data_IF_796274599700
#
_entry.id   IF_796274599700
#
_cell.length_a   1.000
_cell.length_b   1.000
_cell.length_c   1.000
_cell.angle_alpha   90.00
_cell.angle_beta   90.00
_cell.angle_gamma   90.00
#
_symmetry.space_group_name_H-M   'P 1'
#
loop_
_entity.id
_entity.type
_entity.pdbx_description
1 polymer ?
#
# COMPACT_ATOMS: atom_id res chain seq x y z
N UNK A 1 -29.36 55.05 10.06
CA UNK A 1 -28.48 54.48 8.77
C UNK A 1 -27.65 53.40 9.80
N UNK A 2 -27.49 52.32 8.66
CA UNK A 2 -26.82 50.99 8.65
C UNK A 2 -25.22 51.80 8.37
N UNK A 3 -24.41 51.22 9.31
CA UNK A 3 -22.84 51.09 9.59
C UNK A 3 -22.15 49.70 8.95
N UNK A 4 -21.23 49.59 8.00
CA UNK A 4 -20.76 48.94 7.63
C UNK A 4 -19.23 48.69 8.22
N UNK A 5 -18.61 47.22 8.76
CA UNK A 5 -17.14 47.39 8.97
C UNK A 5 -16.76 46.33 7.72
N UNK A 6 -15.98 46.34 7.13
CA UNK A 6 -15.42 46.00 6.33
C UNK A 6 -13.84 45.15 7.20
N UNK A 7 -13.05 43.67 5.94
CA UNK A 7 -12.34 42.77 6.75
C UNK A 7 -11.28 43.12 4.99
N UNK A 8 -10.01 43.20 5.42
CA UNK A 8 -8.91 42.75 4.27
C UNK A 8 -7.57 42.05 5.11
N UNK A 9 -7.75 40.73 4.50
CA UNK A 9 -6.61 40.37 5.03
C UNK A 9 -6.74 40.27 6.75
N UNK A 10 -7.48 40.49 7.24
CA UNK A 10 -7.35 40.36 9.02
C UNK A 10 -7.52 41.59 9.76
N UNK A 11 -7.31 43.02 8.81
CA UNK A 11 -7.87 44.28 9.11
C UNK A 11 -8.97 44.63 9.07
N UNK A 12 -9.18 45.63 10.22
CA UNK A 12 -10.78 45.23 10.19
C UNK A 12 -11.07 46.69 9.96
N UNK A 13 -11.54 47.63 9.26
CA UNK A 13 -11.90 48.96 8.33
C UNK A 13 -13.32 49.53 8.61
N UNK A 14 -13.70 50.21 9.91
CA UNK A 14 -15.18 50.78 9.65
C UNK A 14 -15.36 51.40 11.31
N UNK A 15 -16.63 51.89 11.39
CA UNK A 15 -17.77 52.20 10.98
C UNK A 15 -18.13 52.92 9.54
N UNK A 16 -18.13 52.34 8.24
CA UNK A 16 -18.38 53.30 7.21
C UNK A 16 -19.98 53.53 6.67
N UNK A 17 -20.06 54.50 6.36
CA UNK A 17 -21.67 54.60 5.61
C UNK A 17 -21.93 54.07 4.32
N UNK A 18 -22.67 53.86 3.79
CA UNK A 18 -23.40 53.47 2.48
C UNK A 18 -22.30 54.05 1.35
N UNK A 19 -22.17 55.06 1.32
CA UNK A 19 -21.44 56.00 0.13
C UNK A 19 -19.79 55.34 0.07
N UNK A 20 -19.46 55.87 1.95
CA UNK A 20 -17.88 55.39 1.87
C UNK A 20 -17.81 54.06 2.00
N UNK A 21 -19.01 53.10 2.13
CA UNK A 21 -18.69 51.74 1.71
C UNK A 21 -18.63 51.40 0.09
N UNK A 22 -19.02 51.72 -1.05
CA UNK A 22 -19.15 51.63 -1.81
C UNK A 22 -17.89 52.59 -2.80
N UNK A 23 -17.47 53.51 -2.10
CA UNK A 23 -16.14 54.13 -2.86
C UNK A 23 -14.84 53.19 -1.72
N UNK A 24 -14.98 52.33 -1.20
CA UNK A 24 -14.03 50.95 -0.47
C UNK A 24 -13.86 50.27 -1.32
N UNK A 25 -15.13 49.43 -1.50
CA UNK A 25 -15.40 47.96 -2.53
C UNK A 25 -14.67 48.77 -3.88
N UNK A 26 -15.13 49.49 -4.50
CA UNK A 26 -14.86 49.86 -5.86
C UNK A 26 -12.84 50.05 -6.05
N UNK A 27 -12.78 50.01 -4.76
CA UNK A 27 -10.87 49.94 -4.55
C UNK A 27 -10.77 48.47 -4.66
N UNK A 28 -11.46 47.75 -3.35
CA UNK A 28 -11.20 46.22 -3.60
C UNK A 28 -11.90 45.69 -3.71
N UNK A 29 -12.28 44.94 -4.13
CA UNK A 29 -13.79 43.98 -4.51
C UNK A 29 -13.51 42.85 -3.91
N UNK A 30 -12.80 42.50 -3.27
CA UNK A 30 -12.43 40.77 -2.76
C UNK A 30 -12.62 41.36 -1.19
N UNK A 31 -12.89 41.88 -0.54
CA UNK A 31 -13.59 42.46 0.62
C UNK A 31 -14.86 41.30 1.52
N UNK A 32 -14.65 41.12 2.49
CA UNK A 32 -15.71 40.69 3.77
C UNK A 32 -16.08 42.01 4.42
N UNK A 33 -17.30 42.09 4.48
CA UNK A 33 -18.45 42.59 5.08
C UNK A 33 -18.80 42.54 6.55
N UNK A 34 -19.36 43.16 7.14
CA UNK A 34 -19.89 42.41 8.24
C UNK A 34 -21.00 43.83 9.00
N UNK A 35 -21.87 43.24 9.24
CA UNK A 35 -22.87 44.02 10.33
C UNK A 35 -23.76 43.37 10.95
N UNK A 36 -24.50 44.17 12.11
CA UNK A 36 -24.79 42.80 13.27
C UNK A 36 -26.02 42.28 12.50
N UNK A 37 -26.73 42.62 11.76
CA UNK A 37 -27.76 41.78 11.75
C UNK A 37 -27.18 40.21 10.38
N UNK A 38 -26.05 40.00 10.07
CA UNK A 38 -25.19 38.79 10.13
C UNK A 38 -24.59 38.09 10.70
N UNK A 39 -24.52 37.13 11.16
CA UNK A 39 -23.70 36.24 12.40
C UNK A 39 -22.45 35.82 12.08
N UNK A 40 -21.94 36.18 11.15
CA UNK A 40 -20.70 36.22 10.10
C UNK A 40 -20.25 37.15 9.09
N UNK A 41 -18.97 37.31 8.60
CA UNK A 41 -18.28 37.83 7.93
C UNK A 41 -18.76 37.99 6.41
N UNK A 42 -19.35 38.43 5.19
CA UNK A 42 -19.83 38.10 4.43
C UNK A 42 -19.21 38.99 3.13
N UNK A 43 -18.60 38.18 2.20
CA UNK A 43 -18.38 38.28 0.83
C UNK A 43 -19.10 39.69 0.20
N UNK A 44 -18.50 40.85 -0.14
CA UNK A 44 -18.84 42.22 -0.33
C UNK A 44 -19.68 41.86 -1.78
N UNK A 45 -19.49 40.58 -2.28
CA UNK A 45 -20.39 40.62 -3.51
C UNK A 45 -21.26 40.14 -3.20
N UNK A 46 -22.12 39.19 -2.21
CA UNK A 46 -23.37 38.29 -1.68
C UNK A 46 -23.93 39.06 -1.33
N UNK A 47 -23.71 41.08 -0.56
CA UNK A 47 -24.70 41.97 0.21
C UNK A 47 -25.10 42.81 -0.87
N UNK A 48 -26.46 42.37 -1.24
CA UNK A 48 -27.44 43.56 -2.49
C UNK A 48 -27.26 44.66 -2.17
N UNK A 49 -26.84 45.45 -1.40
CA UNK A 49 -26.81 46.89 -1.12
C UNK A 49 -25.82 47.39 -1.91
N UNK A 50 -24.69 46.62 -1.81
CA UNK A 50 -23.44 47.36 -2.50
C UNK A 50 -23.36 47.04 -4.54
N UNK A 51 -22.67 47.74 -5.26
CA UNK A 51 -22.58 47.54 -6.03
C UNK A 51 -21.11 47.07 -6.46
N UNK A 52 -21.51 45.66 -6.55
CA UNK A 52 -19.76 45.21 -6.97
C UNK A 52 -20.54 44.28 -8.56
N UNK A 53 -19.59 44.90 -9.17
CA UNK A 53 -19.34 44.31 -10.51
C UNK A 53 -18.44 43.29 -10.45
N UNK A 54 -18.68 41.72 -10.39
CA UNK A 54 -18.08 40.67 -10.46
C UNK A 54 -17.45 40.52 -11.60
N UNK A 55 -16.55 40.23 -11.96
CA UNK A 55 -15.87 39.97 -13.30
C UNK A 55 -15.95 38.53 -12.99
N UNK A 56 -16.49 37.06 -13.82
CA UNK A 56 -16.38 35.94 -13.63
C UNK A 56 -14.73 35.88 -13.87
N UNK A 57 -14.54 34.20 -13.16
CA UNK A 57 -13.13 34.45 -13.34
C UNK A 57 -12.80 33.50 -14.82
N UNK A 58 -11.50 33.73 -15.32
CA UNK A 58 -11.45 32.99 -15.91
C UNK A 58 -11.37 31.75 -16.33
N UNK A 59 -11.61 30.97 -17.54
CA UNK A 59 -12.00 29.62 -17.58
C UNK A 59 -10.61 29.15 -17.06
N UNK A 60 -10.77 27.67 -16.76
CA UNK A 60 -9.42 26.57 -16.32
C UNK A 60 -8.39 26.52 -17.24
N UNK A 61 -7.50 26.90 -16.99
CA UNK A 61 -5.99 26.01 -18.06
C UNK A 61 -6.43 24.74 -18.27
N UNK A 62 -6.33 24.85 -19.91
CA UNK A 62 -6.61 23.09 -20.12
C UNK A 62 -4.99 22.46 -19.66
N UNK A 63 -5.42 20.89 -18.95
CA UNK A 63 -4.47 20.37 -18.91
C UNK A 63 -3.54 19.93 -19.32
N UNK A 64 -1.95 20.06 -19.60
CA UNK A 64 -0.95 20.20 -20.88
C UNK A 64 -0.84 19.27 -20.58
N UNK A 65 -1.24 18.02 -22.41
CA UNK A 65 -0.96 16.59 -22.55
C UNK A 65 0.37 16.05 -22.24
N UNK A 66 1.16 16.49 -22.20
CA UNK A 66 2.66 15.84 -21.47
C UNK A 66 2.36 15.44 -20.41
N UNK A 67 1.76 16.08 -19.22
CA UNK A 67 1.30 15.67 -17.77
C UNK A 67 0.03 14.04 -17.74
N UNK A 68 -0.50 14.42 -19.12
CA UNK A 68 -1.10 13.04 -19.35
C UNK A 68 -0.65 12.04 -20.02
N UNK A 69 0.34 12.16 -21.04
CA UNK A 69 1.19 11.33 -21.49
C UNK A 69 2.12 10.43 -20.49
N UNK A 70 2.78 11.42 -19.60
CA UNK A 70 3.73 11.24 -18.49
C UNK A 70 3.07 10.25 -17.85
N UNK A 71 1.58 10.32 -17.34
CA UNK A 71 0.67 9.26 -16.71
C UNK A 71 0.58 8.05 -16.92
N UNK A 72 0.29 8.02 -18.13
CA UNK A 72 -0.06 6.88 -18.95
C UNK A 72 1.37 5.98 -19.31
N UNK A 73 2.34 6.64 -19.36
CA UNK A 73 3.50 6.02 -19.34
C UNK A 73 3.79 5.45 -18.17
N UNK A 74 3.46 6.00 -16.73
CA UNK A 74 3.88 5.48 -15.44
C UNK A 74 2.90 4.22 -15.19
N UNK A 75 1.86 4.17 -15.57
CA UNK A 75 0.33 3.21 -15.52
C UNK A 75 0.99 2.05 -16.19
N UNK A 76 2.03 2.37 -17.83
CA UNK A 76 1.87 1.06 -18.54
C UNK A 76 2.92 0.57 -17.68
N UNK A 77 4.55 1.00 -17.10
CA UNK A 77 5.17 0.99 -16.72
C UNK A 77 5.24 -0.48 -14.95
N UNK A 78 3.76 0.23 -14.73
CA UNK A 78 3.15 0.05 -13.31
C UNK A 78 2.90 -1.73 -13.85
N UNK A 79 1.96 -1.73 -15.11
CA UNK A 79 1.27 -2.60 -14.88
C UNK A 79 1.83 -3.94 -15.72
N UNK A 80 3.20 -3.53 -16.25
CA UNK A 80 4.15 -3.88 -17.16
C UNK A 80 5.20 -5.42 -15.75
N UNK A 81 5.36 -4.25 -14.76
CA UNK A 81 6.57 -4.75 -13.23
C UNK A 81 5.33 -5.77 -12.49
N UNK A 82 3.59 -5.13 -12.75
CA UNK A 82 3.16 -6.30 -11.83
C UNK A 82 2.73 -7.85 -12.86
N UNK A 83 2.97 -7.54 -14.26
CA UNK A 83 2.97 -8.92 -14.88
C UNK A 83 4.31 -9.42 -14.25
N UNK A 84 5.29 -8.92 -14.29
CA UNK A 84 6.69 -9.70 -14.14
C UNK A 84 6.93 -10.11 -12.48
N UNK A 85 5.79 -9.67 -11.77
CA UNK A 85 5.76 -10.19 -10.34
C UNK A 85 4.98 -11.47 -10.20
N UNK A 86 4.13 -11.23 -10.87
CA UNK A 86 2.93 -12.57 -11.06
C UNK A 86 4.08 -13.46 -11.17
N UNK A 87 4.45 -13.77 -13.07
CA UNK A 87 5.36 -14.47 -13.35
C UNK A 87 5.90 -15.08 -12.30
N UNK A 88 6.84 -14.09 -11.96
CA UNK A 88 7.90 -14.55 -10.32
C UNK A 88 7.48 -15.31 -9.82
N UNK A 89 6.32 -14.96 -8.73
CA UNK A 89 5.83 -15.70 -8.30
C UNK A 89 5.12 -17.01 -8.08
N UNK A 90 4.71 -17.24 -9.60
CA UNK A 90 4.10 -18.40 -10.09
C UNK A 90 5.60 -19.18 -10.21
N UNK A 91 6.43 -19.26 -10.67
CA UNK A 91 7.37 -20.13 -11.19
C UNK A 91 8.32 -20.31 -10.16
N UNK A 92 8.21 -19.45 -8.84
CA UNK A 92 8.64 -19.61 -7.41
C UNK A 92 7.68 -20.27 -7.01
N UNK A 93 6.50 -20.50 -7.19
CA UNK A 93 5.82 -21.20 -6.26
C UNK A 93 5.47 -22.65 -7.03
N UNK A 94 5.56 -22.73 -8.25
CA UNK A 94 5.79 -24.32 -8.91
C UNK A 94 7.14 -24.67 -8.66
N UNK A 95 8.29 -24.35 -8.31
CA UNK A 95 9.34 -24.52 -8.13
C UNK A 95 9.62 -25.48 -6.91
N UNK A 96 9.07 -24.29 -5.55
CA UNK A 96 8.79 -25.02 -4.28
C UNK A 96 7.85 -25.97 -4.38
N UNK A 97 6.56 -26.30 -5.04
CA UNK A 97 5.73 -27.58 -4.77
C UNK A 97 6.88 -28.69 -5.59
N UNK A 98 7.76 -28.68 -6.57
CA UNK A 98 8.67 -29.54 -6.54
C UNK A 98 9.38 -29.98 -5.89
N UNK A 99 10.45 -29.20 -5.31
CA UNK A 99 11.49 -28.91 -4.30
C UNK A 99 10.83 -30.05 -2.88
N UNK A 100 9.16 -29.59 -2.36
CA UNK A 100 9.01 -30.44 -1.36
C UNK A 100 8.09 -31.90 -1.53
N UNK A 101 8.12 -31.87 -2.81
CA UNK A 101 8.05 -33.47 -3.98
C UNK A 101 9.03 -34.18 -3.64
N UNK A 102 10.11 -33.59 -3.83
CA UNK A 102 11.61 -34.32 -3.79
C UNK A 102 11.92 -34.73 -2.58
N UNK A 103 11.81 -33.23 -1.88
CA UNK A 103 12.22 -33.70 -0.27
C UNK A 103 11.20 -34.87 0.30
N UNK A 104 9.97 -34.61 -0.08
CA UNK A 104 9.23 -36.09 0.70
C UNK A 104 9.68 -37.60 0.00
N UNK A 105 10.19 -37.61 -0.93
CA UNK A 105 10.50 -39.00 -2.12
C UNK A 105 11.92 -39.05 -1.25
N UNK A 106 12.46 -38.59 -0.83
CA UNK A 106 14.18 -38.76 -0.57
C UNK A 106 13.76 -38.63 0.91
N UNK A 107 13.06 -38.53 1.92
CA UNK A 107 12.62 -38.73 2.96
C UNK A 107 12.54 -40.38 2.96
N UNK A 108 10.98 -40.59 1.80
CA UNK A 108 10.85 -42.01 2.22
C UNK A 108 11.86 -42.98 1.49
N UNK A 109 12.92 -42.61 0.66
CA UNK A 109 14.10 -43.74 0.32
C UNK A 109 14.78 -43.89 1.58
N UNK A 110 15.43 -42.17 2.48
CA UNK A 110 16.13 -42.55 3.12
C UNK A 110 15.88 -43.25 4.19
N UNK A 111 14.28 -43.40 5.05
CA UNK A 111 13.62 -44.29 5.87
C UNK A 111 13.22 -45.42 5.39
N UNK A 112 13.15 -45.87 4.43
CA UNK A 112 13.49 -47.29 3.74
C UNK A 112 14.71 -47.65 4.14
N UNK A 113 15.68 -47.40 3.23
CA UNK A 113 16.52 -47.53 3.17
C UNK A 113 17.42 -47.92 4.75
N UNK A 114 17.52 -46.84 5.90
CA UNK A 114 17.63 -47.32 6.87
C UNK A 114 17.24 -48.68 7.94
N UNK A 115 15.87 -48.99 7.35
CA UNK A 115 15.02 -49.74 8.01
C UNK A 115 15.48 -50.92 7.33
N UNK A 116 15.88 -50.87 5.54
CA UNK A 116 16.48 -52.55 5.10
C UNK A 116 17.91 -53.05 6.03
N UNK A 117 18.65 -51.21 5.88
CA UNK A 117 20.15 -52.05 6.71
C UNK A 117 19.55 -52.51 8.20
N UNK A 118 18.79 -51.47 9.04
CA UNK A 118 18.68 -52.09 10.07
C UNK A 118 18.27 -53.63 10.36
N UNK A 119 17.46 -54.16 9.44
CA UNK A 119 17.39 -55.58 9.86
C UNK A 119 18.44 -56.45 9.38
N UNK A 120 18.96 -56.34 8.20
CA UNK A 120 20.04 -57.01 7.73
C UNK A 120 21.24 -57.13 8.75
N UNK A 121 21.22 -56.04 9.33
CA UNK A 121 22.69 -55.61 10.40
C UNK A 121 21.88 -56.78 11.78
N UNK A 122 20.73 -56.97 12.04
CA UNK A 122 20.00 -57.82 12.92
C UNK A 122 20.44 -58.96 12.39
N UNK A 123 20.15 -59.66 11.47
CA UNK A 123 20.03 -60.63 11.39
C UNK A 123 21.71 -61.13 10.91
N UNK A 124 22.51 -60.37 10.67
CA UNK A 124 23.91 -60.72 10.48
C UNK A 124 24.22 -61.13 12.37
N UNK A 125 23.77 -60.14 13.25
CA UNK A 125 24.34 -60.23 14.61
C UNK A 125 23.47 -61.70 15.01
N UNK A 126 22.38 -62.00 15.09
CA UNK A 126 21.88 -63.47 15.09
C UNK A 126 21.93 -64.51 14.74
N UNK A 127 23.10 -64.31 12.87
CA UNK A 127 23.36 -65.54 12.24
C UNK A 127 24.61 -65.73 13.34
N UNK A 128 25.46 -64.66 13.24
CA UNK A 128 27.04 -64.27 13.99
C UNK A 128 26.81 -64.98 15.88
N UNK A 129 25.57 -64.41 16.51
CA UNK A 129 25.74 -65.37 17.42
C UNK A 129 25.02 -66.90 17.65
N UNK A 130 24.58 -67.25 16.85
CA UNK A 130 24.50 -68.94 16.63
C UNK A 130 25.20 -69.68 16.13
N UNK A 131 25.99 -69.50 14.84
CA UNK A 131 27.70 -70.26 15.07
C UNK A 131 28.28 -69.74 15.71
N UNK A 132 28.74 -68.52 16.69
CA UNK A 132 29.61 -68.65 18.18
C UNK A 132 28.83 -69.98 19.14
N UNK A 133 27.51 -69.89 19.39
CA UNK A 133 27.08 -70.64 20.46
C UNK A 133 26.91 -72.19 19.27
N UNK A 134 27.19 -72.76 18.24
CA UNK A 134 27.38 -73.92 17.57
C UNK A 134 28.79 -74.33 17.71
N UNK A 135 30.09 -73.21 17.83
CA UNK A 135 31.59 -73.54 17.99
C UNK A 135 31.48 -74.19 19.26
N UNK A 136 31.12 -73.41 20.25
CA UNK A 136 31.30 -73.60 21.55
C UNK A 136 30.72 -75.03 22.02
N UNK A 137 29.71 -75.35 21.22
CA UNK A 137 28.91 -76.61 21.37
C UNK A 137 29.66 -77.77 21.04
N UNK A 138 30.47 -77.70 19.77
CA UNK A 138 31.08 -78.39 19.59
C UNK A 138 32.49 -78.68 20.28
N UNK A 139 32.85 -77.57 20.49
CA UNK A 139 34.67 -77.77 21.66
C UNK A 139 33.90 -78.87 22.71
N UNK A 140 32.59 -78.68 23.32
CA UNK A 140 32.44 -79.12 24.43
C UNK A 140 32.18 -80.55 24.31
N UNK A 141 31.64 -81.33 23.12
CA UNK A 141 31.55 -82.87 22.69
C UNK A 141 32.75 -83.55 22.04
N UNK A 142 33.82 -82.53 21.91
CA UNK A 142 35.48 -82.95 22.00
C UNK A 142 35.78 -83.55 23.43
N UNK A 143 35.31 -83.36 24.01
CA UNK A 143 35.77 -84.00 25.80
C UNK A 143 34.80 -84.73 26.57
#
# INVERSE_FOLDING_TARGET
MKKWFFSDNGEVTGPLGLKESNEFISKNPDLYAWHPSYTHWVPVSCINEFETSVTPPPPPIAIPNDLIDDLIGEEKELITTLERIDKTIKITSDSLYEIDTELDNYSTIAHNLTEEVRVVVKTIEEQYAALQKNLANVIKADY
#
